data_IF_028025992180
#
_entry.id   IF_028025992180
#
_cell.length_a   1.000
_cell.length_b   1.000
_cell.length_c   1.000
_cell.angle_alpha   90.00
_cell.angle_beta   90.00
_cell.angle_gamma   90.00
#
_symmetry.space_group_name_H-M   'P 1'
#
loop_
_entity.id
_entity.type
_entity.pdbx_description
1 polymer ?
#
# COMPACT_ATOMS: atom_id res chain seq x y z
N UNK A 1 11.19 22.56 22.58
CA UNK A 1 10.25 22.30 21.12
C UNK A 1 9.42 22.51 21.20
N UNK A 2 8.58 23.57 20.75
CA UNK A 2 7.17 23.54 20.79
C UNK A 2 6.29 22.49 20.03
N UNK A 3 5.25 21.92 20.36
CA UNK A 3 4.49 20.73 19.92
C UNK A 3 4.10 20.61 19.13
N UNK A 4 3.89 21.73 17.82
CA UNK A 4 4.00 21.69 16.46
C UNK A 4 4.91 21.07 15.57
N UNK A 5 6.39 21.65 16.36
CA UNK A 5 7.58 21.23 15.72
C UNK A 5 7.80 20.19 15.90
N UNK A 6 7.61 19.16 16.44
CA UNK A 6 7.54 18.05 17.17
C UNK A 6 6.74 16.94 16.06
N UNK A 7 5.80 17.40 16.28
CA UNK A 7 4.15 16.98 15.17
C UNK A 7 5.16 17.04 13.63
N UNK A 8 5.41 17.72 13.47
CA UNK A 8 6.04 17.90 11.65
C UNK A 8 6.78 17.37 11.60
N UNK A 9 7.93 16.96 12.35
CA UNK A 9 9.47 16.36 12.53
C UNK A 9 8.88 15.04 12.45
N UNK A 10 7.68 14.46 12.92
CA UNK A 10 7.31 13.03 12.83
C UNK A 10 6.40 12.63 12.08
N UNK A 11 6.01 13.70 11.55
CA UNK A 11 5.13 13.53 9.95
C UNK A 11 6.19 13.33 9.07
N UNK A 12 7.20 14.56 8.81
CA UNK A 12 8.21 14.45 7.60
C UNK A 12 8.85 12.73 7.59
N UNK A 13 9.35 12.90 9.07
CA UNK A 13 10.16 11.85 9.24
C UNK A 13 9.42 10.00 8.82
N UNK A 14 8.16 10.34 8.98
CA UNK A 14 6.98 9.20 8.52
C UNK A 14 7.38 9.30 6.98
N UNK A 15 6.85 10.33 6.53
CA UNK A 15 6.73 10.27 4.95
C UNK A 15 7.93 9.60 4.17
N UNK A 16 9.14 9.97 5.01
CA UNK A 16 10.32 9.86 4.56
C UNK A 16 11.27 8.42 4.38
N UNK A 17 10.34 7.78 5.86
CA UNK A 17 10.23 6.48 5.44
C UNK A 17 9.38 5.38 4.54
N UNK A 18 8.09 6.12 4.82
CA UNK A 18 7.10 5.09 3.86
C UNK A 18 7.62 5.22 2.88
N UNK A 19 8.01 6.54 1.85
CA UNK A 19 8.50 6.70 0.42
C UNK A 19 9.85 6.32 0.21
N UNK A 20 10.37 5.61 0.96
CA UNK A 20 11.77 4.60 1.11
C UNK A 20 11.64 3.15 0.24
N UNK A 21 11.19 3.29 -0.99
CA UNK A 21 11.02 1.86 -1.12
C UNK A 21 11.70 1.22 -2.52
N UNK A 22 12.70 0.91 -2.45
CA UNK A 22 13.99 0.95 -3.05
C UNK A 22 13.28 -0.66 -3.96
N UNK A 23 12.68 -1.21 -3.02
CA UNK A 23 12.11 -3.02 -3.41
C UNK A 23 11.28 -2.53 -4.33
N UNK A 24 10.51 -1.56 -4.55
CA UNK A 24 9.60 -1.91 -5.74
C UNK A 24 9.72 -1.74 -7.08
N UNK A 25 11.25 -1.46 -7.63
CA UNK A 25 12.09 -1.85 -9.10
C UNK A 25 11.73 -2.92 -9.67
N UNK A 26 11.67 -3.40 -8.34
CA UNK A 26 11.88 -5.03 -8.38
C UNK A 26 11.49 -6.30 -8.09
N UNK A 27 10.03 -5.42 -7.86
CA UNK A 27 8.69 -5.99 -7.42
C UNK A 27 8.37 -7.11 -8.64
N UNK A 28 8.29 -6.82 -9.99
CA UNK A 28 7.77 -7.42 -11.21
C UNK A 28 8.69 -9.03 -11.24
N UNK A 29 10.07 -8.33 -10.94
CA UNK A 29 11.03 -9.62 -11.48
C UNK A 29 10.60 -10.97 -10.17
N UNK A 30 10.66 -9.87 -8.95
CA UNK A 30 10.42 -10.92 -7.91
C UNK A 30 9.40 -11.90 -8.13
N UNK A 31 7.40 -11.40 -8.32
CA UNK A 31 6.79 -12.15 -9.04
C UNK A 31 7.11 -13.28 -9.81
N UNK A 32 7.75 -12.82 -11.01
CA UNK A 32 8.15 -13.95 -11.76
C UNK A 32 8.96 -14.63 -11.83
N UNK A 33 9.67 -14.50 -10.49
CA UNK A 33 11.14 -15.53 -9.83
C UNK A 33 10.36 -17.17 -9.25
N UNK A 34 11.01 -17.49 -9.48
CA UNK A 34 10.73 -18.92 -8.78
C UNK A 34 10.04 -19.11 -7.22
N UNK A 35 9.81 -18.09 -6.77
CA UNK A 35 9.26 -18.03 -5.63
C UNK A 35 7.65 -18.05 -5.62
N UNK A 36 7.43 -17.14 -6.80
CA UNK A 36 5.68 -16.95 -6.85
C UNK A 36 5.46 -17.47 -8.36
N UNK A 37 6.22 -17.52 -9.19
CA UNK A 37 6.24 -18.34 -10.33
C UNK A 37 4.97 -18.06 -11.45
N UNK A 38 4.47 -16.85 -10.91
CA UNK A 38 3.59 -16.33 -12.08
C UNK A 38 4.21 -16.07 -13.33
N UNK A 39 2.53 -16.23 -14.57
CA UNK A 39 3.51 -15.88 -16.08
C UNK A 39 3.28 -14.00 -15.61
N UNK A 40 3.74 -13.88 -17.17
CA UNK A 40 3.71 -12.43 -17.30
C UNK A 40 2.29 -11.88 -17.72
N UNK A 41 1.40 -13.00 -18.41
CA UNK A 41 0.24 -12.21 -18.45
C UNK A 41 -0.85 -12.28 -17.52
N UNK A 42 -0.32 -13.32 -16.41
CA UNK A 42 -1.23 -12.91 -15.16
C UNK A 42 -1.04 -12.48 -14.39
N UNK A 43 0.67 -11.48 -14.01
CA UNK A 43 1.10 -10.22 -13.63
C UNK A 43 0.11 -8.80 -13.91
N UNK A 44 -0.06 -9.12 -15.65
CA UNK A 44 -0.24 -7.65 -15.99
C UNK A 44 -1.93 -7.77 -16.44
N UNK A 45 -2.50 -8.85 -16.12
CA UNK A 45 -4.04 -8.96 -16.75
C UNK A 45 -4.77 -9.58 -15.45
N UNK A 46 -4.22 -10.19 -14.80
CA UNK A 46 -5.06 -10.50 -13.37
C UNK A 46 -4.76 -10.10 -11.91
N UNK A 47 -3.25 -9.95 -11.80
CA UNK A 47 -3.16 -8.92 -10.34
C UNK A 47 -2.73 -7.40 -10.69
N UNK A 48 -2.07 -7.15 -11.29
CA UNK A 48 -2.07 -5.31 -11.59
C UNK A 48 -3.27 -4.72 -11.10
N UNK A 49 -4.22 -4.95 -12.56
CA UNK A 49 -5.40 -4.19 -12.78
C UNK A 49 -6.11 -4.30 -10.97
N UNK A 50 -5.93 -5.31 -10.26
CA UNK A 50 -6.61 -5.75 -8.74
C UNK A 50 -6.55 -4.05 -8.05
N UNK A 51 -5.09 -4.16 -8.03
CA UNK A 51 -3.97 -2.99 -7.22
C UNK A 51 -4.96 -1.76 -8.01
N UNK A 52 -5.12 -1.11 -9.33
CA UNK A 52 -5.86 0.05 -10.10
C UNK A 52 -7.12 0.12 -9.76
N UNK A 53 -8.26 -0.69 -9.89
CA UNK A 53 -9.75 -0.91 -9.38
C UNK A 53 -9.75 -0.59 -8.22
N UNK A 54 -9.14 -1.69 -7.55
CA UNK A 54 -9.60 -1.76 -6.06
C UNK A 54 -8.92 -0.18 -5.51
N UNK A 55 -7.82 0.81 -5.73
CA UNK A 55 -7.58 1.80 -5.36
C UNK A 55 -8.97 3.15 -5.87
N UNK A 56 -9.12 2.89 -7.38
CA UNK A 56 -10.07 3.93 -7.68
C UNK A 56 -11.73 3.55 -6.67
N UNK A 57 -12.14 2.51 -6.40
CA UNK A 57 -12.87 2.34 -5.83
C UNK A 57 -13.09 2.73 -3.92
N UNK A 58 -11.74 2.31 -3.26
CA UNK A 58 -11.49 3.08 -2.00
C UNK A 58 -11.21 4.02 -2.01
N UNK A 59 -10.50 5.31 -3.31
CA UNK A 59 -10.50 6.37 -2.86
C UNK A 59 -11.34 7.06 -2.51
N UNK A 60 -12.51 6.84 -3.02
CA UNK A 60 -14.18 7.71 -2.55
C UNK A 60 -14.69 7.19 -1.01
N UNK A 61 -14.10 6.12 -0.53
CA UNK A 61 -14.56 6.04 0.64
C UNK A 61 -13.61 6.56 1.72
N UNK A 62 -12.15 6.50 1.19
CA UNK A 62 -11.39 6.93 2.10
C UNK A 62 -11.81 8.60 2.35
N UNK A 63 -12.01 8.85 0.91
CA UNK A 63 -12.36 10.60 1.03
C UNK A 63 -13.00 10.94 1.90
N UNK A 64 -14.12 10.22 1.64
CA UNK A 64 -15.14 10.90 3.32
C UNK A 64 -14.85 9.81 4.33
N UNK A 65 -14.16 9.56 4.92
CA UNK A 65 -13.57 8.63 5.50
C UNK A 65 -12.36 9.91 6.65
N UNK A 66 -11.73 10.23 5.51
CA UNK A 66 -10.68 11.52 6.19
C UNK A 66 -11.11 12.96 6.89
N UNK A 67 -12.36 13.14 5.96
CA UNK A 67 -13.35 14.36 6.07
C UNK A 67 -13.80 14.08 7.62
N UNK A 68 -14.32 12.64 7.94
CA UNK A 68 -15.16 12.75 9.64
C UNK A 68 -13.99 12.09 10.63
N UNK A 69 -13.13 11.18 10.42
CA UNK A 69 -12.11 11.00 11.34
C UNK A 69 -11.14 11.65 11.45
N UNK A 70 -10.57 13.09 10.70
CA UNK A 70 -9.43 13.54 10.70
C UNK A 70 -8.11 12.75 9.87
N UNK A 71 -6.87 12.83 9.71
CA UNK A 71 -5.78 12.72 9.54
C UNK A 71 -5.12 11.76 10.02
N UNK A 72 -5.03 11.76 11.58
CA UNK A 72 -4.43 10.42 12.62
C UNK A 72 -4.77 8.87 13.00
N UNK A 73 -6.12 8.65 12.58
CA UNK A 73 -6.22 6.82 12.52
C UNK A 73 -5.99 6.81 11.10
N UNK A 74 -6.40 7.70 9.96
CA UNK A 74 -5.99 7.17 8.72
C UNK A 74 -4.62 6.79 8.45
N UNK A 75 -3.58 7.73 9.05
CA UNK A 75 -2.43 7.29 8.84
C UNK A 75 -2.13 6.55 9.50
N UNK A 76 -3.00 5.98 10.42
CA UNK A 76 -2.39 4.64 11.29
C UNK A 76 -2.17 3.59 10.89
N UNK A 77 -4.10 3.54 10.32
CA UNK A 77 -4.63 2.61 9.11
C UNK A 77 -3.91 2.42 7.97
N UNK A 78 -3.62 3.55 7.25
CA UNK A 78 -2.35 3.14 6.14
C UNK A 78 -1.36 2.04 6.45
N UNK A 79 -0.69 3.07 7.57
CA UNK A 79 0.68 1.67 8.63
C UNK A 79 0.40 0.57 8.81
N UNK A 80 -1.20 0.17 9.12
CA UNK A 80 -1.39 -1.29 9.44
C UNK A 80 -1.64 -2.06 7.94
N UNK A 81 -1.95 -1.61 7.09
CA UNK A 81 -2.23 -1.96 5.29
C UNK A 81 -1.13 -1.93 4.47
N UNK A 82 0.11 -1.11 4.89
CA UNK A 82 1.48 -1.73 4.64
C UNK A 82 1.98 -2.56 4.76
N UNK A 83 2.38 -2.64 6.15
CA UNK A 83 2.14 -4.18 6.96
C UNK A 83 1.88 -5.28 6.54
N UNK A 84 1.05 -5.29 6.43
CA UNK A 84 0.32 -6.53 5.98
C UNK A 84 0.17 -6.89 4.43
N UNK A 85 0.38 -5.57 3.49
CA UNK A 85 1.15 -5.83 1.93
C UNK A 85 2.59 -6.63 1.86
N UNK A 86 3.17 -5.84 2.59
CA UNK A 86 4.30 -6.36 2.75
C UNK A 86 4.78 -7.97 3.32
N UNK A 87 3.82 -8.18 3.99
CA UNK A 87 3.78 -9.55 5.05
C UNK A 87 3.69 -10.41 4.20
N UNK A 88 2.39 -10.14 3.37
CA UNK A 88 1.54 -11.44 2.23
C UNK A 88 2.63 -11.40 1.11
N UNK A 89 3.02 -10.43 0.59
CA UNK A 89 3.71 -10.13 -0.44
C UNK A 89 5.31 -11.30 -0.17
N UNK A 90 5.68 -11.22 0.98
CA UNK A 90 7.16 -12.63 1.31
C UNK A 90 6.49 -13.39 1.51
N UNK A 91 5.06 -14.02 2.19
CA UNK A 91 5.15 -15.10 3.09
C UNK A 91 3.88 -15.87 2.41
N UNK A 92 2.57 -15.23 1.52
CA UNK A 92 1.79 -15.77 0.62
C UNK A 92 2.21 -16.41 -0.46
N UNK A 93 1.42 -17.15 -0.93
CA UNK A 93 1.69 -18.19 -2.53
C UNK A 93 0.24 -18.37 -2.71
N UNK A 94 0.17 -18.05 -4.39
CA UNK A 94 -0.52 -18.16 -5.04
C UNK A 94 -1.23 -16.65 -5.88
N UNK A 95 -1.78 -17.24 -6.68
CA UNK A 95 -2.65 -15.97 -7.06
C UNK A 95 -3.70 -15.21 -6.09
N UNK A 96 -4.18 -16.12 -6.38
CA UNK A 96 -5.23 -15.22 -5.13
C UNK A 96 -4.88 -14.48 -3.97
N UNK A 97 -3.84 -14.77 -3.16
CA UNK A 97 -3.32 -14.47 -2.08
C UNK A 97 -2.56 -13.09 -2.54
N UNK A 98 -1.88 -13.28 -3.59
CA UNK A 98 -1.39 -11.72 -4.20
C UNK A 98 -2.31 -11.07 -4.92
N UNK A 99 -3.33 -11.46 -5.42
CA UNK A 99 -4.75 -10.45 -5.75
C UNK A 99 -5.11 -9.64 -4.26
N UNK A 100 -4.77 -10.46 -3.40
CA UNK A 100 -5.60 -9.82 -2.15
C UNK A 100 -4.21 -8.57 -1.26
N UNK A 101 -3.59 -9.19 -1.45
CA UNK A 101 -1.98 -8.11 -1.52
C UNK A 101 -2.42 -6.97 -2.08
N UNK A 102 -2.51 -6.92 -3.44
CA UNK A 102 -2.48 -5.93 -4.42
C UNK A 102 -3.73 -5.06 -3.74
N UNK A 103 -4.88 -5.89 -3.49
CA UNK A 103 -6.08 -5.15 -2.85
C UNK A 103 -5.63 -4.19 -1.76
N UNK A 104 -4.66 -4.99 -0.72
CA UNK A 104 -3.93 -4.04 0.22
C UNK A 104 -3.35 -2.84 0.15
N UNK A 105 -2.62 -3.36 -0.97
CA UNK A 105 -1.63 -1.85 -1.77
C UNK A 105 -2.66 -1.10 -2.56
N UNK A 106 -4.06 -1.44 -2.59
CA UNK A 106 -4.34 -0.21 -3.24
C UNK A 106 -5.48 0.83 -2.16
N UNK A 107 -5.76 -0.17 -0.99
CA UNK A 107 -5.97 0.35 0.19
C UNK A 107 -4.75 1.63 0.55
N UNK A 108 -3.40 1.06 0.69
CA UNK A 108 -2.56 1.53 1.09
C UNK A 108 -2.45 3.04 0.32
N UNK A 109 -2.58 3.39 -1.19
CA UNK A 109 -2.59 3.90 -2.09
C UNK A 109 -3.70 5.18 -2.08
N UNK A 110 -4.92 4.71 -1.76
CA UNK A 110 -6.00 5.46 -1.93
C UNK A 110 -5.64 6.45 0.05
N UNK A 111 -4.97 5.80 1.02
CA UNK A 111 -4.86 6.43 2.20
C UNK A 111 -4.12 7.34 2.26
N UNK A 112 -3.24 7.70 1.20
CA UNK A 112 -1.76 8.42 1.03
C UNK A 112 -2.39 9.70 1.20
N UNK A 113 -3.99 9.96 0.95
CA UNK A 113 -4.43 11.21 0.18
C UNK A 113 -4.22 12.02 1.73
N UNK A 114 -4.13 11.59 3.26
CA UNK A 114 -4.53 11.80 4.34
C UNK A 114 -3.21 12.48 4.60
N UNK A 115 -2.22 12.01 4.08
CA UNK A 115 -0.80 12.63 4.69
C UNK A 115 -0.26 13.81 3.77
#
# INVERSE_FOLDING_TARGET
>A
MEFWKKTCLLLCCYGFFKEFRPSESFLNEFLLGPVHNLTQDQAYYSLYPVWTYSYMSVLIAVFLLTDLLLYKPVIVFEALAYISTWGLLLWARGLAWLQFMEFCYGVVTATEVAY
#
